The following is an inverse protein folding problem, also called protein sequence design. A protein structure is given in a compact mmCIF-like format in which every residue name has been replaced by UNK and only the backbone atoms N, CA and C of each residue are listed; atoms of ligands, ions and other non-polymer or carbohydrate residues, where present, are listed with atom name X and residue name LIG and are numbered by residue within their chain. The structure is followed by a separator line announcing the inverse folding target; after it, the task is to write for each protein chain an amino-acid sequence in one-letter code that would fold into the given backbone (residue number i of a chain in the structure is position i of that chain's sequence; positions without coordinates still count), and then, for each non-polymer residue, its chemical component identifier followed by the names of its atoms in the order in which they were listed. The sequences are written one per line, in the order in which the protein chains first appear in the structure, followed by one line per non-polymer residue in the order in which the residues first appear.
data_IF_991194679009
#
_entry.id   IF_991194679009
#
_cell.length_a   1.000
_cell.length_b   1.000
_cell.length_c   1.000
_cell.angle_alpha   90.00
_cell.angle_beta   90.00
_cell.angle_gamma   90.00
#
_symmetry.space_group_name_H-M   'P 1'
#
loop_
_entity.id
_entity.type
_entity.pdbx_description
1 polymer ?
#
# COMPACT_ATOMS: atom_id res chain seq x y z
N UNK A 1 5.44 -0.77 -43.84
CA UNK A 1 5.32 -2.13 -42.98
C UNK A 1 4.30 -1.77 -41.92
N UNK A 2 3.40 -2.00 -42.07
CA UNK A 2 2.59 -1.93 -41.15
C UNK A 2 2.62 -3.16 -39.76
N UNK A 3 2.09 -2.22 -38.88
CA UNK A 3 1.90 -2.91 -36.85
C UNK A 3 1.08 -3.11 -37.10
N UNK A 4 0.79 -4.93 -37.44
CA UNK A 4 0.16 -5.18 -36.18
C UNK A 4 0.00 -5.54 -34.88
N UNK A 5 -0.77 -4.57 -34.59
CA UNK A 5 -1.07 -4.68 -32.85
C UNK A 5 -1.94 -5.95 -32.60
N UNK A 6 -1.65 -6.65 -32.56
CA UNK A 6 -2.40 -7.89 -32.16
C UNK A 6 -1.75 -8.28 -30.44
N UNK A 7 -2.78 -7.39 -29.28
CA UNK A 7 -2.55 -7.92 -28.19
C UNK A 7 -3.07 -9.16 -27.79
N UNK A 8 -2.25 -10.00 -28.10
CA UNK A 8 -2.53 -11.35 -27.90
C UNK A 8 -1.98 -11.25 -25.91
N UNK A 9 -3.44 -11.71 -25.57
CA UNK A 9 -3.44 -11.82 -23.78
C UNK A 9 -3.24 -13.21 -24.17
N UNK A 10 -2.38 -13.29 -22.77
CA UNK A 10 -1.38 -14.97 -22.06
C UNK A 10 -2.86 -15.33 -21.59
N UNK A 11 -3.63 -14.96 -20.91
CA UNK A 11 -5.12 -15.24 -20.40
C UNK A 11 -6.31 -14.51 -20.54
N UNK A 12 -7.51 -14.83 -20.52
CA UNK A 12 -8.56 -14.29 -20.68
C UNK A 12 -8.83 -14.46 -18.98
N UNK A 13 -9.98 -13.13 -18.67
CA UNK A 13 -10.42 -12.88 -17.74
C UNK A 13 -11.23 -13.84 -17.36
N UNK A 14 -11.49 -14.53 -15.86
CA UNK A 14 -12.27 -15.42 -15.94
C UNK A 14 -14.07 -15.59 -16.11
N UNK A 15 -14.61 -15.85 -16.99
CA UNK A 15 -15.65 -16.37 -17.60
C UNK A 15 -16.37 -16.69 -15.69
N UNK A 16 -17.24 -16.33 -15.37
CA UNK A 16 -17.96 -17.02 -14.81
C UNK A 16 -18.92 -18.51 -15.61
N UNK A 17 -18.06 -19.63 -15.50
CA UNK A 17 -18.46 -20.65 -16.58
C UNK A 17 -19.75 -21.19 -15.30
N UNK A 18 -20.98 -21.09 -16.39
CA UNK A 18 -22.53 -21.57 -15.42
C UNK A 18 -22.07 -22.97 -15.22
N UNK A 19 -22.63 -23.65 -14.23
CA UNK A 19 -23.34 -25.17 -13.90
C UNK A 19 -22.54 -26.34 -14.88
N UNK A 20 -21.54 -27.00 -14.37
CA UNK A 20 -21.97 -28.58 -14.29
C UNK A 20 -21.73 -28.78 -13.26
N UNK A 21 -22.96 -29.69 -12.44
CA UNK A 21 -22.93 -30.44 -11.22
C UNK A 21 -22.51 -30.08 -10.22
N UNK A 22 -23.06 -29.29 -8.71
CA UNK A 22 -23.18 -29.11 -7.40
C UNK A 22 -24.21 -30.48 -7.35
N UNK A 23 -22.66 -30.91 -6.59
CA UNK A 23 -23.20 -31.88 -5.75
C UNK A 23 -23.36 -31.25 -4.25
N UNK A 24 -24.16 -31.51 -3.33
CA UNK A 24 -24.62 -30.39 -2.41
C UNK A 24 -23.74 -30.54 -1.44
N UNK A 25 -23.83 -29.06 -1.30
CA UNK A 25 -22.62 -28.03 -0.15
C UNK A 25 -22.44 -28.93 1.33
N UNK A 26 -23.37 -29.52 1.67
CA UNK A 26 -23.41 -30.19 3.07
C UNK A 26 -23.10 -31.03 3.63
N UNK A 27 -21.87 -32.11 2.61
CA UNK A 27 -21.36 -33.35 2.63
C UNK A 27 -19.87 -33.12 2.79
N UNK A 28 -19.39 -32.40 2.76
CA UNK A 28 -17.70 -32.19 1.86
C UNK A 28 -17.10 -31.79 3.21
N UNK A 29 -17.90 -31.42 4.69
CA UNK A 29 -16.59 -30.88 5.50
C UNK A 29 -16.15 -32.03 6.51
N UNK A 30 -16.01 -33.32 5.82
CA UNK A 30 -15.34 -34.55 5.91
C UNK A 30 -14.19 -35.41 5.16
N UNK A 31 -13.00 -34.63 4.85
CA UNK A 31 -11.72 -35.75 4.39
C UNK A 31 -10.99 -34.42 3.75
N UNK A 32 -9.68 -33.91 4.08
CA UNK A 32 -8.93 -33.80 3.28
C UNK A 32 -8.28 -32.65 2.22
N UNK A 33 -9.52 -31.69 2.28
CA UNK A 33 -9.00 -31.02 1.33
C UNK A 33 -8.02 -29.99 1.86
N UNK A 34 -7.02 -29.28 1.72
CA UNK A 34 -6.19 -27.89 2.42
C UNK A 34 -7.03 -27.11 1.88
N UNK A 35 -7.84 -26.42 2.89
CA UNK A 35 -8.30 -25.42 2.92
C UNK A 35 -7.74 -23.85 2.99
N UNK A 36 -6.35 -24.05 2.31
CA UNK A 36 -5.60 -22.89 1.80
C UNK A 36 -4.89 -22.68 0.18
N UNK A 37 -5.88 -23.93 -0.50
CA UNK A 37 -5.48 -24.02 -2.26
C UNK A 37 -6.80 -23.88 -3.03
N UNK A 38 -6.41 -22.84 -3.83
CA UNK A 38 -7.95 -22.77 -4.48
C UNK A 38 -7.95 -23.45 -5.56
N UNK A 39 -6.47 -23.73 -6.49
CA UNK A 39 -6.45 -24.29 -7.65
C UNK A 39 -5.10 -23.85 -8.17
N UNK A 40 -4.70 -24.61 -9.13
CA UNK A 40 -3.42 -24.56 -10.41
C UNK A 40 -4.21 -24.33 -11.81
N UNK A 41 -4.15 -23.57 -12.50
CA UNK A 41 -4.63 -23.31 -13.88
C UNK A 41 -3.07 -23.47 -14.71
N UNK A 42 -2.69 -23.91 -15.63
CA UNK A 42 -1.68 -24.60 -16.57
C UNK A 42 -2.12 -24.38 -17.72
N UNK A 43 -0.90 -23.61 -18.67
CA UNK A 43 -1.36 -23.70 -19.95
C UNK A 43 0.15 -24.06 -20.31
N UNK A 44 0.54 -23.83 -21.98
CA UNK A 44 1.26 -24.57 -22.57
C UNK A 44 2.72 -23.40 -22.13
N UNK A 45 1.83 -21.96 -21.70
CA UNK A 45 3.04 -20.71 -21.25
C UNK A 45 3.79 -19.97 -19.77
N UNK A 46 1.94 -20.53 -18.83
CA UNK A 46 2.38 -20.14 -17.60
C UNK A 46 1.51 -21.10 -16.63
N UNK A 47 2.21 -21.50 -15.21
CA UNK A 47 1.45 -22.18 -14.14
C UNK A 47 0.60 -21.21 -13.40
N UNK A 48 -0.46 -20.96 -13.68
CA UNK A 48 -0.97 -20.10 -12.57
C UNK A 48 -1.75 -20.90 -10.74
N UNK A 49 -1.25 -20.50 -10.09
CA UNK A 49 -1.33 -21.29 -8.44
C UNK A 49 -1.95 -20.58 -7.58
N UNK A 50 -3.25 -20.74 -7.31
CA UNK A 50 -4.02 -19.77 -6.00
C UNK A 50 -4.04 -20.39 -4.91
N UNK A 51 -3.97 -19.51 -3.49
CA UNK A 51 -4.07 -19.72 -2.33
C UNK A 51 -4.78 -18.80 -1.32
N UNK A 52 -4.81 -19.12 -0.14
CA UNK A 52 -4.78 -18.12 1.00
C UNK A 52 -3.74 -19.13 1.81
N UNK A 53 -2.71 -17.46 2.37
CA UNK A 53 -1.57 -17.45 2.61
C UNK A 53 -1.49 -17.45 4.44
N UNK A 54 -1.57 -18.14 5.81
CA UNK A 54 -1.88 -17.42 6.67
C UNK A 54 -0.63 -16.30 7.19
N UNK A 55 -1.33 -15.66 7.87
CA UNK A 55 0.02 -14.19 7.92
C UNK A 55 0.87 -14.65 9.14
N UNK A 56 1.68 -13.52 9.74
CA UNK A 56 2.49 -13.94 10.86
C UNK A 56 1.31 -12.88 12.17
N UNK A 57 0.24 -12.81 11.86
CA UNK A 57 -0.55 -11.85 12.85
C UNK A 57 -2.16 -12.64 12.59
N UNK A 58 -2.18 -13.91 13.52
CA UNK A 58 -2.78 -15.01 13.39
C UNK A 58 -4.23 -14.75 12.96
N UNK A 59 -4.97 -15.15 12.74
CA UNK A 59 -6.30 -15.04 12.27
C UNK A 59 -6.48 -14.42 11.09
N UNK A 60 -5.55 -14.05 10.29
CA UNK A 60 -6.09 -13.02 9.04
C UNK A 60 -5.40 -14.27 7.47
N UNK A 61 -6.19 -14.57 6.53
CA UNK A 61 -5.62 -15.36 5.43
C UNK A 61 -5.27 -13.93 4.50
N UNK A 62 -4.53 -14.14 3.84
CA UNK A 62 -4.38 -13.17 2.79
C UNK A 62 -4.53 -13.71 1.44
N UNK A 63 -5.71 -14.07 0.31
CA UNK A 63 -5.49 -14.14 -0.81
C UNK A 63 -4.25 -14.01 -1.69
N UNK A 64 -3.53 -15.03 -2.29
CA UNK A 64 -2.65 -15.08 -3.28
C UNK A 64 -2.31 -15.22 -4.45
N UNK A 65 -1.81 -14.92 -5.35
CA UNK A 65 -2.13 -15.66 -6.83
C UNK A 65 -0.30 -15.42 -6.72
N UNK A 66 0.16 -16.94 -7.41
CA UNK A 66 1.48 -16.85 -8.40
C UNK A 66 1.76 -16.92 -9.73
N UNK A 67 2.00 -16.34 -10.20
CA UNK A 67 2.19 -16.89 -12.05
C UNK A 67 3.71 -17.09 -12.55
N UNK A 68 3.89 -18.27 -12.71
CA UNK A 68 5.00 -18.90 -13.15
C UNK A 68 5.12 -19.03 -14.81
N UNK A 69 6.07 -18.21 -15.49
CA UNK A 69 6.03 -18.47 -16.81
C UNK A 69 7.24 -19.84 -16.92
N UNK A 70 7.03 -20.69 -18.04
CA UNK A 70 8.22 -21.72 -18.33
C UNK A 70 9.80 -21.41 -17.74
N UNK A 71 10.20 -20.24 -17.86
CA UNK A 71 11.71 -19.66 -17.36
C UNK A 71 11.61 -18.62 -17.07
N UNK A 72 12.30 -18.39 -15.77
CA UNK A 72 12.50 -17.55 -14.76
C UNK A 72 13.60 -16.80 -14.99
N UNK A 73 13.38 -15.95 -15.38
CA UNK A 73 14.81 -14.84 -15.26
C UNK A 73 14.83 -13.97 -13.98
N UNK A 74 13.61 -13.64 -13.60
CA UNK A 74 13.20 -12.81 -12.46
C UNK A 74 12.11 -13.51 -11.65
N UNK A 75 11.61 -12.20 -11.11
CA UNK A 75 10.60 -12.40 -10.07
C UNK A 75 9.93 -10.85 -9.55
N UNK A 76 8.96 -10.56 -9.52
CA UNK A 76 8.23 -9.37 -8.82
C UNK A 76 7.10 -9.65 -8.05
N UNK A 77 7.18 -9.17 -6.77
CA UNK A 77 5.46 -8.73 -5.78
C UNK A 77 5.42 -7.56 -6.88
N UNK A 78 3.99 -7.79 -6.88
CA UNK A 78 2.70 -6.19 -7.14
C UNK A 78 2.06 -6.28 -5.87
N UNK A 79 2.20 -5.17 -5.16
CA UNK A 79 1.29 -4.48 -3.69
C UNK A 79 0.60 -3.48 -4.67
N UNK A 80 -0.50 -3.97 -4.20
CA UNK A 80 -1.57 -2.78 -5.03
C UNK A 80 -1.70 -1.33 -4.05
N UNK A 81 -3.04 -0.95 -4.69
CA UNK A 81 -3.15 0.70 -4.33
C UNK A 81 -4.54 0.54 -3.04
N UNK A 82 -5.05 1.71 -2.65
CA UNK A 82 -6.23 1.65 -1.70
C UNK A 82 -7.05 1.26 -1.79
N UNK A 83 -8.12 0.55 -1.12
CA UNK A 83 -9.42 0.53 -1.94
C UNK A 83 -9.45 -0.94 -3.37
N UNK A 84 -8.62 -1.43 -4.31
CA UNK A 84 -8.69 -2.31 -4.65
C UNK A 84 -8.41 -3.24 -4.57
N UNK A 85 -7.52 -4.19 -4.95
CA UNK A 85 -7.18 -5.46 -5.24
C UNK A 85 -6.56 -6.17 -6.67
N UNK A 86 -5.57 -7.31 -6.34
CA UNK A 86 -4.85 -8.16 -7.44
C UNK A 86 -5.54 -8.02 -8.91
N UNK A 87 -6.86 -8.51 -8.80
CA UNK A 87 -7.21 -8.34 -10.01
C UNK A 87 -7.35 -7.72 -10.69
N UNK A 88 -6.82 -6.41 -10.22
CA UNK A 88 -6.82 -4.71 -11.62
C UNK A 88 -5.39 -4.93 -11.93
N UNK A 89 -4.52 -5.68 -11.70
CA UNK A 89 -2.99 -5.89 -12.26
C UNK A 89 -2.85 -7.06 -13.36
N UNK A 90 -3.85 -7.31 -13.84
CA UNK A 90 -3.84 -8.13 -14.63
C UNK A 90 -2.84 -7.63 -16.23
N UNK A 91 -3.23 -6.80 -16.64
CA UNK A 91 -2.38 -5.83 -17.89
C UNK A 91 -0.97 -6.00 -17.66
N UNK A 92 -0.83 -5.76 -16.45
CA UNK A 92 0.60 -5.36 -15.37
C UNK A 92 1.31 -7.05 -15.20
N UNK A 93 0.55 -7.81 -14.96
CA UNK A 93 1.02 -9.28 -14.90
C UNK A 93 1.49 -9.97 -15.83
N UNK A 94 0.78 -9.56 -17.17
CA UNK A 94 1.19 -9.63 -18.68
C UNK A 94 2.50 -9.63 -18.83
N UNK A 95 2.46 -8.06 -18.85
CA UNK A 95 3.81 -7.54 -19.06
C UNK A 95 5.52 -8.34 -18.68
N UNK A 96 5.24 -8.45 -17.50
CA UNK A 96 6.30 -9.01 -16.40
C UNK A 96 6.27 -10.86 -17.46
N UNK A 97 5.29 -11.06 -17.21
CA UNK A 97 5.18 -12.76 -18.19
C UNK A 97 5.67 -12.83 -19.35
N UNK A 98 5.47 -11.75 -20.01
CA UNK A 98 6.44 -11.53 -21.63
C UNK A 98 7.65 -11.61 -20.92
N UNK A 99 8.35 -11.34 -19.94
CA UNK A 99 9.67 -10.96 -19.74
C UNK A 99 9.94 -11.74 -18.95
N UNK A 100 9.47 -13.00 -18.62
CA UNK A 100 9.80 -14.45 -18.00
C UNK A 100 9.85 -13.57 -16.62
N UNK A 101 9.13 -12.73 -15.88
CA UNK A 101 9.28 -12.60 -15.13
C UNK A 101 8.12 -13.88 -14.08
N UNK A 102 8.39 -14.73 -12.99
CA UNK A 102 7.61 -15.03 -11.85
C UNK A 102 7.20 -13.59 -11.49
N UNK A 103 5.55 -13.71 -11.42
CA UNK A 103 4.54 -12.66 -10.63
C UNK A 103 3.95 -13.21 -9.51
N UNK A 104 3.92 -12.62 -8.04
CA UNK A 104 3.30 -12.36 -6.99
C UNK A 104 2.64 -11.56 -6.80
N UNK A 105 1.11 -11.88 -6.88
CA UNK A 105 -0.04 -11.23 -6.38
C UNK A 105 -0.27 -11.44 -4.82
N UNK A 106 -0.95 -10.43 -4.08
CA UNK A 106 -1.89 -10.71 -3.37
C UNK A 106 -2.67 -9.73 -2.90
N UNK A 107 -4.14 -10.09 -2.34
CA UNK A 107 -4.90 -8.86 -1.91
C UNK A 107 -4.31 -8.56 -0.42
N UNK A 108 -4.10 -7.23 0.30
CA UNK A 108 -3.73 -6.67 1.28
C UNK A 108 -4.91 -6.80 2.11
N UNK A 109 -4.88 -7.43 3.15
CA UNK A 109 -5.44 -7.51 4.54
C UNK A 109 -6.70 -6.44 4.48
N UNK A 110 -8.00 -7.14 4.83
CA UNK A 110 -8.98 -6.20 4.61
C UNK A 110 -9.63 -5.80 3.37
N UNK A 111 -8.89 -6.13 2.05
CA UNK A 111 -9.50 -5.45 0.69
C UNK A 111 -9.40 -7.02 0.10
N UNK A 112 -9.99 -7.15 -1.57
CA UNK A 112 -10.09 -8.33 -2.28
C UNK A 112 -10.74 -9.68 -1.27
N UNK A 113 -10.31 -10.69 -1.66
CA UNK A 113 -10.78 -11.84 -1.43
C UNK A 113 -9.53 -12.11 -0.03
N UNK A 114 -9.04 -10.91 0.52
CA UNK A 114 -8.24 -11.46 1.85
C UNK A 114 -9.26 -11.11 2.92
N UNK A 115 -8.69 -12.41 4.23
CA UNK A 115 -9.19 -11.97 5.75
C UNK A 115 -9.03 -10.35 5.88
N UNK A 116 -9.25 -10.05 7.30
CA UNK A 116 -9.53 -9.16 7.89
C UNK A 116 -10.68 -7.92 8.22
N UNK A 117 -10.83 -7.46 8.62
CA UNK A 117 -11.54 -6.36 8.58
C UNK A 117 -11.72 -5.33 7.26
N UNK A 118 -13.06 -5.34 6.49
CA UNK A 118 -12.87 -4.25 5.80
C UNK A 118 -12.18 -2.92 5.74
N UNK A 119 -10.97 -2.50 4.72
CA UNK A 119 -11.19 -0.70 5.07
C UNK A 119 -10.75 -0.55 6.72
N UNK A 120 -9.82 -1.87 7.21
CA UNK A 120 -8.69 -1.49 8.23
C UNK A 120 -7.55 -2.27 7.94
N UNK A 121 -6.16 -1.43 8.28
CA UNK A 121 -5.18 -2.52 8.86
C UNK A 121 -4.20 -1.25 10.12
N UNK A 122 -3.27 -2.11 10.55
CA UNK A 122 -2.15 -1.24 11.25
C UNK A 122 -1.13 -1.53 10.20
N UNK A 123 0.22 -0.28 10.58
CA UNK A 123 0.96 -0.06 9.51
C UNK A 123 1.87 -1.28 9.61
N UNK A 124 2.05 -2.15 11.03
CA UNK A 124 2.71 -3.03 11.73
C UNK A 124 2.42 -4.51 10.65
N UNK A 125 0.96 -4.66 10.89
CA UNK A 125 0.16 -5.77 9.61
C UNK A 125 0.62 -6.09 8.77
N UNK A 126 0.65 -4.62 8.24
CA UNK A 126 0.85 -4.65 6.48
C UNK A 126 2.09 -4.85 6.58
N UNK A 127 3.36 -4.27 7.01
CA UNK A 127 4.23 -4.98 6.97
C UNK A 127 4.97 -6.32 6.89
N UNK A 128 4.27 -7.28 8.02
CA UNK A 128 4.17 -8.19 8.72
C UNK A 128 4.02 -8.85 7.40
N UNK A 129 2.66 -8.66 6.73
CA UNK A 129 1.48 -9.07 5.32
C UNK A 129 2.37 -9.49 4.08
N UNK A 130 4.00 -8.34 3.76
CA UNK A 130 4.36 -8.13 3.07
C UNK A 130 5.76 -9.02 3.35
N UNK A 131 6.30 -8.94 4.35
CA UNK A 131 7.41 -10.24 4.81
C UNK A 131 6.56 -11.45 4.92
N UNK A 132 5.34 -12.01 4.50
CA UNK A 132 4.68 -13.18 4.69
C UNK A 132 5.49 -13.53 3.20
N UNK A 133 4.69 -12.65 2.25
CA UNK A 133 4.98 -12.54 1.00
C UNK A 133 6.92 -12.86 0.26
N UNK A 134 7.03 -11.67 0.92
CA UNK A 134 8.94 -12.06 1.02
C UNK A 134 9.67 -13.19 1.37
N UNK A 135 9.40 -14.52 1.67
CA UNK A 135 9.14 -15.81 2.45
C UNK A 135 8.96 -16.69 1.16
N UNK A 136 7.83 -16.31 0.51
CA UNK A 136 7.83 -17.53 -0.63
C UNK A 136 8.46 -16.67 -1.82
N UNK A 137 9.55 -15.70 -1.94
CA UNK A 137 10.73 -15.58 -3.30
C UNK A 137 11.57 -16.47 -3.37
N UNK A 138 12.14 -16.87 -4.47
CA UNK A 138 13.48 -17.89 -4.45
C UNK A 138 14.39 -16.69 -4.25
N UNK A 139 15.24 -17.00 -3.31
CA UNK A 139 16.38 -16.07 -3.17
C UNK A 139 17.54 -16.26 -4.03
N UNK A 140 17.51 -17.14 -4.79
CA UNK A 140 18.85 -17.31 -6.26
C UNK A 140 17.66 -16.58 -7.46
N UNK A 141 16.90 -15.84 -7.03
CA UNK A 141 16.07 -15.43 -8.64
C UNK A 141 16.20 -13.41 -8.26
N UNK A 142 16.72 -12.68 -8.98
CA UNK A 142 16.20 -11.22 -9.04
C UNK A 142 15.25 -11.16 -8.57
N UNK A 143 14.88 -10.10 -7.06
CA UNK A 143 13.90 -9.48 -7.33
C UNK A 143 13.26 -8.45 -7.43
N UNK A 144 12.29 -8.33 -7.71
CA UNK A 144 11.55 -6.78 -7.85
C UNK A 144 10.22 -6.45 -6.71
N UNK A 145 10.08 -5.33 -6.89
CA UNK A 145 8.64 -5.16 -6.10
C UNK A 145 8.27 -3.88 -6.77
N UNK A 146 6.97 -4.10 -7.62
CA UNK A 146 5.99 -3.03 -8.21
C UNK A 146 5.21 -2.91 -7.03
N UNK A 147 4.71 -1.51 -6.61
CA UNK A 147 3.67 -1.02 -5.76
C UNK A 147 3.12 0.07 -5.89
N UNK A 148 1.89 0.38 -5.96
CA UNK A 148 0.97 1.27 -6.33
C UNK A 148 0.09 2.04 -5.08
N UNK A 149 0.10 3.97 -5.32
CA UNK A 149 -0.44 4.60 -4.88
C UNK A 149 -0.42 4.22 -2.65
N UNK A 150 -1.15 3.64 -2.08
CA UNK A 150 -1.16 3.42 -0.60
C UNK A 150 -0.01 1.91 -0.99
N UNK A 151 0.09 1.60 -1.36
CA UNK A 151 0.91 0.10 -1.67
C UNK A 151 2.27 0.78 -1.14
N UNK A 152 2.78 1.87 -2.52
CA UNK A 152 3.81 2.49 -2.52
C UNK A 152 4.18 3.02 -1.40
N UNK A 153 3.69 3.31 -0.35
CA UNK A 153 3.78 4.28 0.62
C UNK A 153 4.43 3.04 1.71
N UNK A 154 3.57 2.11 2.16
CA UNK A 154 3.45 1.31 2.84
C UNK A 154 5.12 0.75 2.48
N UNK A 155 4.92 0.00 1.12
CA UNK A 155 6.36 -0.61 0.48
C UNK A 155 7.63 0.44 1.39
N UNK A 156 7.70 1.39 0.67
CA UNK A 156 8.45 2.11 0.44
C UNK A 156 8.98 2.53 2.35
N UNK A 157 8.03 2.78 3.35
CA UNK A 157 7.99 2.48 4.88
C UNK A 157 9.02 1.20 4.81
N UNK A 158 8.42 0.35 4.66
CA UNK A 158 9.08 -1.10 5.03
C UNK A 158 10.46 -0.83 5.38
N UNK A 159 11.12 -0.44 3.44
CA UNK A 159 12.51 -0.13 3.04
C UNK A 159 13.18 0.59 4.19
N UNK A 160 12.59 1.60 4.81
CA UNK A 160 13.14 2.81 5.51
C UNK A 160 13.53 2.12 6.55
N UNK A 161 12.04 1.23 7.16
CA UNK A 161 12.42 0.39 8.62
C UNK A 161 13.52 -0.45 8.62
N UNK A 162 14.17 -1.05 7.36
CA UNK A 162 14.89 -2.27 6.91
C UNK A 162 16.10 -1.67 5.94
N UNK A 163 16.70 -0.75 6.27
CA UNK A 163 18.08 -0.16 5.20
C UNK A 163 18.71 -1.48 4.66
N UNK A 164 19.34 -2.75 5.56
CA UNK A 164 20.45 -3.28 5.15
C UNK A 164 19.10 -4.50 4.54
N UNK A 165 17.94 -4.07 3.89
CA UNK A 165 17.17 -5.16 3.35
C UNK A 165 17.37 -4.59 1.58
N UNK A 166 18.02 -5.29 1.06
CA UNK A 166 18.70 -5.30 -0.53
C UNK A 166 17.56 -6.08 -1.50
N UNK A 167 17.45 -5.88 -2.46
CA UNK A 167 16.60 -6.17 -3.43
C UNK A 167 17.00 -5.79 -4.50
N UNK A 168 17.09 -6.38 -6.22
CA UNK A 168 17.09 -5.77 -7.37
C UNK A 168 16.66 -4.60 -7.77
N UNK A 169 15.29 -4.29 -7.52
CA UNK A 169 14.35 -2.99 -7.49
C UNK A 169 13.36 -2.96 -7.32
N UNK A 170 13.20 -1.63 -6.86
CA UNK A 170 11.85 -1.19 -6.43
C UNK A 170 11.33 0.07 -7.45
N UNK A 171 10.10 -0.50 -7.94
CA UNK A 171 9.00 0.19 -8.98
C UNK A 171 8.07 0.69 -8.20
N UNK A 172 7.73 2.33 -8.44
CA UNK A 172 6.90 3.23 -7.93
C UNK A 172 5.92 3.37 -8.49
N UNK A 173 4.65 3.34 -8.50
CA UNK A 173 3.48 3.72 -9.48
C UNK A 173 3.01 5.17 -8.54
N UNK A 174 2.96 6.60 -8.98
CA UNK A 174 1.75 7.68 -8.36
C UNK A 174 2.32 7.53 -6.88
N UNK A 175 2.83 7.56 -6.09
CA UNK A 175 3.33 6.65 -4.72
C UNK A 175 2.26 8.28 -4.11
N UNK A 176 1.78 7.75 -2.97
CA UNK A 176 1.10 8.62 -2.00
C UNK A 176 1.96 8.87 -0.76
N UNK A 177 2.53 10.00 -0.58
CA UNK A 177 4.08 9.87 0.26
C UNK A 177 3.61 11.13 0.53
N UNK A 178 3.16 12.09 1.14
CA UNK A 178 2.29 13.39 1.62
C UNK A 178 0.86 12.93 1.48
N UNK A 179 -0.13 13.44 2.93
CA UNK A 179 -1.26 14.12 2.99
C UNK A 179 -1.81 15.15 1.97
N UNK A 180 -2.66 14.70 0.89
CA UNK A 180 -3.08 16.34 0.36
C UNK A 180 -3.24 17.73 1.12
N UNK A 181 -2.76 19.00 0.86
CA UNK A 181 -3.14 19.70 1.61
C UNK A 181 -4.24 19.85 1.80
N UNK A 182 -5.31 19.64 0.91
CA UNK A 182 -6.95 19.71 0.78
C UNK A 182 -7.32 19.54 2.25
N UNK A 183 -6.87 18.73 2.95
CA UNK A 183 -6.99 18.53 4.62
C UNK A 183 -6.80 19.29 5.20
N UNK A 184 -5.99 20.39 5.09
CA UNK A 184 -5.69 21.10 6.14
C UNK A 184 -5.35 20.89 7.70
N UNK A 185 -5.23 21.64 8.60
CA UNK A 185 -4.66 21.15 10.36
C UNK A 185 -5.77 20.69 10.92
N UNK A 186 -6.87 21.31 10.44
CA UNK A 186 -8.12 20.99 11.49
C UNK A 186 -8.73 19.68 11.32
N UNK A 187 -8.74 18.84 10.08
CA UNK A 187 -9.27 17.48 9.89
C UNK A 187 -8.34 16.61 10.48
N UNK A 188 -7.32 17.24 10.04
CA UNK A 188 -5.91 15.94 10.42
C UNK A 188 -6.23 16.01 12.47
N UNK A 189 -6.30 17.44 13.00
CA UNK A 189 -6.86 17.42 14.46
C UNK A 189 -7.94 16.14 14.44
N UNK A 190 -8.82 16.95 14.04
CA UNK A 190 -10.04 15.41 13.99
C UNK A 190 -10.21 14.82 13.87
N UNK A 191 -9.23 14.14 12.87
CA UNK A 191 -8.76 12.79 12.39
C UNK A 191 -8.00 11.68 14.08
N UNK A 192 -6.57 12.68 14.13
CA UNK A 192 -6.71 12.20 15.83
C UNK A 192 -7.49 11.98 16.94
N UNK A 193 -8.67 12.74 16.85
CA UNK A 193 -9.19 12.74 18.07
C UNK A 193 -10.10 11.53 17.82
N UNK A 194 -10.81 11.39 16.32
CA UNK A 194 -12.17 10.36 16.38
C UNK A 194 -11.19 9.03 16.85
N UNK A 195 -9.60 9.01 16.43
CA UNK A 195 -9.08 7.29 16.63
C UNK A 195 -9.36 7.18 17.44
N UNK A 196 -9.45 8.28 18.61
CA UNK A 196 -9.66 7.93 20.21
C UNK A 196 -10.90 7.32 20.44
N UNK A 197 -11.59 8.13 19.74
CA UNK A 197 -13.52 7.95 20.14
C UNK A 197 -14.54 6.62 19.77
N UNK A 198 -13.97 6.84 18.21
CA UNK A 198 -14.36 5.63 17.67
C UNK A 198 -13.39 5.14 16.19
N UNK A 199 -12.16 4.29 16.41
CA UNK A 199 -11.39 4.32 15.37
C UNK A 199 -12.01 3.19 14.90
N UNK A 200 -12.80 2.39 14.89
CA UNK A 200 -13.88 1.27 13.81
C UNK A 200 -14.88 2.31 12.71
N UNK A 201 -15.19 3.60 12.77
CA UNK A 201 -15.88 3.77 12.07
C UNK A 201 -15.36 4.31 10.86
N UNK A 202 -16.30 3.45 9.76
CA UNK A 202 -15.65 3.46 8.74
C UNK A 202 -16.55 4.77 8.12
N UNK A 203 -15.79 5.25 7.02
CA UNK A 203 -16.12 6.82 6.19
C UNK A 203 -15.72 6.12 5.16
N UNK A 204 -16.77 6.79 4.30
CA UNK A 204 -16.22 7.01 2.61
C UNK A 204 -15.53 7.85 2.21
N UNK A 205 -14.41 7.20 1.58
CA UNK A 205 -13.24 8.46 1.35
C UNK A 205 -13.66 9.02 -0.23
N UNK A 206 -14.76 9.26 -0.41
CA UNK A 206 -15.53 9.51 -1.60
C UNK A 206 -14.80 9.91 -2.69
N UNK A 207 -13.70 9.12 -3.10
CA UNK A 207 -12.47 9.10 -4.10
C UNK A 207 -13.41 9.25 -5.45
N UNK A 208 -12.92 10.36 -6.45
CA UNK A 208 -13.55 10.29 -7.73
C UNK A 208 -12.95 9.06 -8.73
N UNK A 209 -13.79 8.22 -9.21
CA UNK A 209 -12.70 6.80 -10.18
C UNK A 209 -12.60 7.55 -11.12
N UNK A 210 -13.21 9.13 -11.82
CA UNK A 210 -12.90 9.48 -13.16
C UNK A 210 -11.31 9.90 -13.36
N UNK A 211 -10.75 10.05 -12.06
CA UNK A 211 -9.20 10.19 -11.41
C UNK A 211 -8.30 9.23 -11.47
N UNK A 212 -9.01 7.63 -11.77
CA UNK A 212 -8.03 6.88 -11.80
C UNK A 212 -6.96 6.54 -13.31
N UNK A 213 -8.01 7.05 -14.01
CA UNK A 213 -7.19 6.85 -15.68
C UNK A 213 -8.45 7.31 -16.37
N UNK A 214 -8.10 7.64 -17.95
CA UNK A 214 -8.15 8.41 -19.18
C UNK A 214 -9.60 7.34 -19.48
N UNK A 215 -9.31 5.63 -19.38
CA UNK A 215 -9.79 4.74 -19.86
C UNK A 215 -11.24 4.66 -19.51
N UNK A 216 -12.34 5.00 -20.26
CA UNK A 216 -13.84 4.38 -19.73
C UNK A 216 -14.13 3.68 -19.54
N UNK A 217 -13.54 2.62 -20.10
CA UNK A 217 -13.49 1.06 -19.92
C UNK A 217 -13.45 0.55 -18.45
N UNK A 218 -11.78 1.22 -18.20
CA UNK A 218 -11.38 0.93 -16.95
C UNK A 218 -12.20 1.74 -15.95
N UNK A 219 -12.62 2.35 -15.94
CA UNK A 219 -13.36 3.32 -15.30
C UNK A 219 -14.62 2.72 -14.96
N UNK A 220 -15.22 2.39 -15.78
CA UNK A 220 -16.60 1.15 -15.74
C UNK A 220 -16.13 -0.13 -15.16
N UNK A 221 -15.44 -0.63 -15.41
CA UNK A 221 -14.24 -1.97 -14.41
C UNK A 221 -14.73 -1.62 -12.78
N UNK A 222 -14.21 -0.63 -12.30
CA UNK A 222 -13.47 -0.11 -11.41
C UNK A 222 -15.09 0.24 -10.51
N UNK A 223 -16.01 0.98 -11.25
CA UNK A 223 -17.51 1.61 -10.61
C UNK A 223 -18.23 0.19 -10.20
N UNK A 224 -18.06 -0.93 -11.20
CA UNK A 224 -19.15 -2.17 -11.10
C UNK A 224 -18.07 -3.46 -10.42
N UNK A 225 -17.09 -3.36 -9.54
CA UNK A 225 -16.37 -4.08 -9.42
C UNK A 225 -16.69 -4.26 -7.81
N UNK A 226 -17.50 -5.39 -7.33
CA UNK A 226 -17.81 -5.77 -6.11
C UNK A 226 -16.84 -5.66 -4.99
N UNK A 227 -15.80 -6.04 -5.69
CA UNK A 227 -14.63 -6.43 -4.35
C UNK A 227 -13.47 -4.67 -4.23
N UNK A 228 -14.12 -4.12 -5.05
CA UNK A 228 -13.48 -2.56 -4.95
C UNK A 228 -14.36 -1.91 -3.59
N UNK A 229 -13.51 -1.50 -2.23
CA UNK A 229 -13.58 -1.11 -1.21
C UNK A 229 -13.34 0.53 -1.03
N UNK A 230 -14.54 1.53 -0.87
CA UNK A 230 -14.36 3.09 -1.27
C UNK A 230 -14.36 3.45 0.56
N UNK A 231 -14.40 2.36 1.17
CA UNK A 231 -13.98 3.01 2.99
C UNK A 231 -12.94 2.13 3.38
N UNK A 232 -13.26 3.37 4.31
CA UNK A 232 -11.71 3.14 5.84
C UNK A 232 -11.88 3.35 6.84
N UNK A 233 -11.49 2.89 7.78
CA UNK A 233 -11.93 3.07 8.96
C UNK A 233 -10.76 4.40 9.66
N UNK A 234 -11.33 4.65 10.65
CA UNK A 234 -10.86 6.44 11.55
C UNK A 234 -9.37 5.61 11.75
N UNK A 235 -9.21 4.57 12.53
CA UNK A 235 -8.00 4.29 12.94
C UNK A 235 -6.85 3.76 11.39
N UNK A 236 -7.85 3.49 10.42
CA UNK A 236 -6.85 2.91 9.16
C UNK A 236 -6.61 4.46 8.60
N UNK A 237 -7.34 5.29 8.46
CA UNK A 237 -6.94 6.79 8.25
C UNK A 237 -5.88 7.36 8.42
N UNK A 238 -5.98 7.37 10.17
CA UNK A 238 -4.80 7.76 10.59
C UNK A 238 -3.85 6.87 10.70
N UNK A 239 -3.32 5.75 10.17
CA UNK A 239 -2.48 4.65 9.62
C UNK A 239 -2.00 4.85 8.58
N UNK A 240 -2.58 5.45 7.74
CA UNK A 240 -1.94 6.54 6.07
C UNK A 240 -1.17 7.53 6.66
N UNK A 241 -2.05 8.39 7.90
CA UNK A 241 -1.05 9.48 7.47
C UNK A 241 0.43 9.12 8.30
N UNK A 242 0.31 8.02 8.77
CA UNK A 242 1.59 7.74 9.89
C UNK A 242 2.83 6.92 8.85
N UNK A 243 2.06 6.70 7.81
CA UNK A 243 3.37 6.25 6.66
C UNK A 243 3.92 7.91 5.85
N UNK A 244 2.80 8.85 5.58
CA UNK A 244 3.32 9.76 4.85
C UNK A 244 3.96 10.56 6.11
N UNK A 245 3.67 10.95 7.38
CA UNK A 245 4.29 11.40 7.99
C UNK A 245 6.14 10.84 8.73
N UNK A 246 5.98 9.52 8.28
CA UNK A 246 7.17 8.77 8.56
C UNK A 246 8.37 8.81 7.34
N UNK A 247 7.89 8.46 5.88
CA UNK A 247 8.79 8.51 4.43
C UNK A 247 9.70 9.56 4.53
N UNK A 248 9.14 10.62 4.10
CA UNK A 248 9.83 11.52 3.65
C UNK A 248 10.98 12.30 4.81
N UNK A 249 10.90 12.55 6.13
CA UNK A 249 11.53 12.93 7.25
C UNK A 249 12.96 11.89 6.95
N UNK A 250 12.30 10.43 6.64
CA UNK A 250 13.54 9.37 6.92
C UNK A 250 14.32 8.81 5.45
N UNK A 251 13.72 9.57 4.57
CA UNK A 251 14.22 9.30 3.11
C UNK A 251 15.83 9.35 2.67
N UNK A 252 16.72 10.08 3.15
CA UNK A 252 17.96 10.13 3.21
C UNK A 252 18.83 8.41 3.73
N UNK A 253 18.00 8.18 4.72
CA UNK A 253 18.01 6.17 4.51
C UNK A 253 18.02 5.30 3.34
N UNK A 254 17.06 5.91 2.41
CA UNK A 254 16.71 4.71 1.22
C UNK A 254 17.45 4.98 0.58
N UNK A 255 18.03 3.60 0.36
CA UNK A 255 19.33 3.20 -0.57
C UNK A 255 19.02 2.43 -1.88
N UNK A 256 17.95 1.32 -1.80
CA UNK A 256 17.52 0.60 -2.63
C UNK A 256 17.54 1.24 -4.42
N UNK A 257 17.90 0.32 -5.25
CA UNK A 257 17.53 0.54 -6.71
C UNK A 257 16.25 0.88 -6.62
N UNK A 258 15.49 2.35 -7.08
CA UNK A 258 14.46 2.45 -7.32
C UNK A 258 13.75 3.39 -9.42
N UNK A 259 12.52 2.79 -9.89
CA UNK A 259 11.92 3.52 -10.43
C UNK A 259 10.57 4.19 -10.16
N UNK A 260 10.84 5.80 -10.25
CA UNK A 260 9.88 6.38 -9.59
C UNK A 260 8.88 6.89 -11.12
N UNK A 261 7.60 6.64 -11.08
CA UNK A 261 7.24 6.82 -12.12
C UNK A 261 5.51 7.42 -11.65
N UNK A 262 5.04 8.85 -12.33
CA UNK A 262 4.26 9.61 -11.61
C UNK A 262 3.64 10.01 -13.00
N UNK A 263 2.16 9.91 -13.05
CA UNK A 263 0.89 10.77 -13.90
C UNK A 263 1.14 12.48 -13.33
N UNK A 264 1.22 13.50 -14.36
CA UNK A 264 1.74 14.71 -13.85
C UNK A 264 -0.06 15.02 -13.79
N UNK A 265 -0.91 14.80 -14.30
CA UNK A 265 -2.13 14.78 -13.79
C UNK A 265 -2.55 14.06 -12.83
N UNK A 266 -2.27 13.29 -12.13
CA UNK A 266 -2.78 12.55 -11.09
C UNK A 266 -3.67 14.02 -9.75
N UNK A 267 -4.59 13.30 -9.63
CA UNK A 267 -5.30 14.12 -9.13
C UNK A 267 -5.62 13.82 -7.17
N UNK A 268 -5.03 12.35 -6.95
CA UNK A 268 -4.91 11.74 -5.78
C UNK A 268 -3.85 11.79 -4.53
N UNK A 269 -2.72 11.96 -5.67
CA UNK A 269 -1.59 11.44 -5.35
C UNK A 269 -0.82 12.84 -5.72
N UNK A 270 0.12 13.42 -5.28
CA UNK A 270 0.91 15.12 -6.27
C UNK A 270 2.45 14.41 -6.69
N UNK A 271 2.42 14.32 -7.76
CA UNK A 271 3.76 14.05 -8.64
C UNK A 271 4.97 15.34 -7.94
N UNK A 272 4.82 16.28 -7.18
CA UNK A 272 5.67 16.86 -6.63
C UNK A 272 6.20 16.09 -5.56
N UNK A 273 5.44 15.57 -4.65
CA UNK A 273 6.17 14.43 -3.90
C UNK A 273 6.94 13.07 -4.41
N UNK A 274 6.80 12.45 -5.36
CA UNK A 274 7.78 11.97 -5.85
C UNK A 274 9.46 12.47 -6.67
N UNK A 275 9.41 13.83 -6.94
CA UNK A 275 10.13 14.80 -7.13
C UNK A 275 11.04 15.40 -6.15
N UNK A 276 10.28 15.00 -4.73
CA UNK A 276 10.80 15.53 -3.62
C UNK A 276 11.49 14.17 -2.81
N UNK A 277 11.06 13.64 -3.30
CA UNK A 277 11.16 12.11 -2.52
C UNK A 277 12.38 11.88 -3.36
N UNK A 278 12.73 11.59 -4.43
CA UNK A 278 13.64 11.41 -5.57
C UNK A 278 14.85 12.07 -5.27
N UNK A 279 15.02 13.32 -4.79
CA UNK A 279 16.33 14.42 -4.71
C UNK A 279 16.56 14.29 -2.87
N UNK A 280 15.93 13.31 -2.00
CA UNK A 280 16.07 13.17 -1.02
C UNK A 280 16.72 11.71 -0.93
N UNK A 281 16.17 10.77 -1.03
CA UNK A 281 16.47 9.32 -1.19
C UNK A 281 18.19 9.27 -1.81
N UNK A 282 19.16 8.50 -1.09
CA UNK A 282 20.38 7.81 -1.05
C UNK A 282 20.77 7.05 -2.23
N UNK A 283 19.63 6.33 -2.86
CA UNK A 283 19.93 5.62 -3.92
C UNK A 283 20.93 5.48 -5.13
N UNK A 284 22.23 5.02 -5.18
CA UNK A 284 22.54 4.99 -6.26
C UNK A 284 21.75 4.82 -7.69
N UNK A 285 20.97 4.44 -7.78
CA UNK A 285 20.48 3.74 -8.85
C UNK A 285 18.57 4.11 -8.88
N UNK A 286 18.72 5.35 -9.25
CA UNK A 286 16.97 6.09 -9.01
C UNK A 286 16.63 6.78 -10.39
N UNK A 287 15.69 6.78 -11.14
CA UNK A 287 14.99 6.83 -11.87
C UNK A 287 14.05 7.64 -11.90
N UNK A 288 13.42 8.76 -12.12
CA UNK A 288 12.51 9.25 -12.09
C UNK A 288 11.53 9.94 -13.47
N UNK A 289 10.29 9.32 -14.00
CA UNK A 289 9.31 9.63 -14.98
C UNK A 289 7.79 10.41 -14.65
N UNK A 290 8.01 11.51 -14.75
CA UNK A 290 6.89 12.04 -14.96
C UNK A 290 5.95 11.40 -16.31
N UNK A 291 4.72 11.59 -16.20
CA UNK A 291 4.07 11.52 -17.56
C UNK A 291 3.28 12.44 -17.79
N UNK A 292 3.57 13.51 -18.84
CA UNK A 292 2.56 14.57 -18.85
C UNK A 292 1.17 14.51 -18.99
N UNK A 293 0.88 13.65 -19.59
CA UNK A 293 -0.86 13.03 -19.52
C UNK A 293 -1.23 11.82 -18.85
N UNK A 294 -0.08 11.73 -17.95
CA UNK A 294 -0.94 10.45 -16.88
C UNK A 294 -1.68 10.66 -15.99
N UNK A 295 -3.01 10.15 -15.37
CA UNK A 295 -3.42 9.96 -14.50
C UNK A 295 -2.72 8.89 -13.21
N UNK A 296 -4.14 8.29 -12.45
CA UNK A 296 -3.34 7.78 -10.95
C UNK A 296 -2.87 6.49 -11.11
N UNK A 297 -3.75 5.69 -11.85
CA UNK A 297 -3.77 4.24 -12.48
C UNK A 297 -2.42 4.40 -13.95
N UNK A 298 -1.37 4.53 -14.13
CA UNK A 298 -0.77 4.67 -14.97
C UNK A 298 -0.96 3.37 -15.85
N UNK A 299 -0.63 2.50 -15.49
CA UNK A 299 -1.09 0.65 -15.67
C UNK A 299 -2.18 0.44 -16.67
N UNK A 300 -2.92 1.05 -16.13
CA UNK A 300 -4.21 1.16 -16.69
C UNK A 300 -5.10 2.17 -17.50
N UNK A 301 -4.23 3.24 -18.22
CA UNK A 301 -3.95 4.49 -18.24
C UNK A 301 -3.43 4.59 -19.67
N UNK A 302 -3.97 5.68 -20.98
CA UNK A 302 -3.20 5.93 -21.73
C UNK A 302 -1.93 6.06 -22.13
N UNK A 303 -1.50 6.48 -21.27
CA UNK A 303 0.06 5.98 -21.34
C UNK A 303 0.76 5.11 -20.90
N UNK A 304 -0.09 3.88 -20.70
CA UNK A 304 0.58 2.88 -20.34
C UNK A 304 1.62 1.93 -21.44
N UNK A 305 1.30 2.23 -22.66
CA UNK A 305 2.80 1.51 -23.39
C UNK A 305 3.85 2.34 -23.20
N UNK A 306 4.11 3.56 -22.86
CA UNK A 306 5.04 4.20 -22.59
C UNK A 306 5.69 3.58 -21.23
N UNK A 307 4.39 3.29 -20.22
CA UNK A 307 5.42 2.90 -19.20
C UNK A 307 5.51 1.60 -19.12
N UNK A 308 5.13 0.64 -19.89
CA UNK A 308 5.35 -0.82 -20.29
C UNK A 308 6.95 -0.86 -20.50
N UNK A 309 7.05 -0.09 -21.85
CA UNK A 309 8.90 -0.07 -22.57
C UNK A 309 9.59 0.55 -21.31
N UNK A 310 9.08 1.67 -20.50
CA UNK A 310 10.35 2.23 -19.51
C UNK A 310 10.74 1.10 -18.40
N UNK A 311 9.48 0.37 -17.68
CA UNK A 311 10.03 -0.90 -16.65
C UNK A 311 10.54 -1.82 -18.01
N UNK A 312 10.14 -2.53 -18.82
CA UNK A 312 11.07 -3.76 -18.99
C UNK A 312 12.76 -2.91 -19.37
N UNK A 313 12.58 -1.75 -20.11
CA UNK A 313 14.25 -1.34 -20.13
C UNK A 313 14.71 -1.22 -18.74
N UNK A 314 14.20 -0.49 -17.63
CA UNK A 314 14.87 -0.49 -16.76
C UNK A 314 14.72 -1.88 -15.55
N UNK A 315 14.19 -2.53 -15.85
CA UNK A 315 14.17 -4.00 -15.04
C UNK A 315 15.53 -4.85 -16.22
N UNK A 316 15.50 -4.72 -17.59
CA UNK A 316 16.75 -5.31 -18.11
C UNK A 316 18.32 -4.42 -17.66
N UNK A 317 18.66 -3.28 -17.43
CA UNK A 317 19.13 -2.50 -17.23
C UNK A 317 19.60 -2.91 -15.89
N UNK A 318 18.70 -3.22 -14.57
CA UNK A 318 18.71 -3.52 -13.23
C UNK A 318 19.28 -5.08 -13.20
N UNK A 319 18.68 -5.90 -14.23
CA UNK A 319 19.14 -7.50 -13.96
C UNK A 319 21.03 -7.29 -14.79
N UNK A 320 21.26 -6.41 -15.37
CA UNK A 320 22.79 -6.29 -15.45
C UNK A 320 23.54 -6.13 -13.98
N UNK A 321 23.00 -5.95 -13.59
CA UNK A 321 24.00 -5.55 -11.82
C UNK A 321 23.35 -6.74 -10.70
N UNK A 322 24.61 -6.74 -10.38
CA UNK A 322 24.45 -8.48 -9.10
C UNK A 322 24.19 -7.71 -7.86
N UNK A 323 23.17 -7.20 -8.04
CA UNK A 323 22.16 -7.26 -6.42
C UNK A 323 21.43 -8.26 -6.15
N UNK A 324 22.28 -9.05 -4.85
CA UNK A 324 21.42 -10.09 -4.07
C UNK A 324 20.33 -9.52 -3.22
N UNK A 325 19.15 -10.44 -2.92
CA UNK A 325 18.64 -10.51 -1.90
C UNK A 325 19.06 -10.58 -0.76
N UNK A 326 18.95 -9.61 0.45
CA UNK A 326 19.85 -9.40 1.30
C UNK A 326 19.35 -10.64 2.24
N UNK A 327 19.85 -11.18 2.94
CA UNK A 327 19.58 -12.00 4.08
C UNK A 327 19.20 -11.58 5.42
N UNK A 328 17.83 -11.25 6.02
CA UNK A 328 17.70 -10.67 6.97
C UNK A 328 17.28 -12.07 8.42
N UNK A 329 17.43 -11.95 9.17
CA UNK A 329 16.87 -12.90 10.22
C UNK A 329 15.33 -12.63 10.78
N UNK A 330 15.30 -11.13 11.27
CA UNK A 330 14.42 -10.93 10.98
C UNK A 330 13.68 -9.16 10.75
N UNK A 331 12.70 -8.91 10.08
CA UNK A 331 12.14 -7.33 10.07
C UNK A 331 11.85 -6.62 10.40
N UNK A 332 12.07 -5.21 10.94
CA UNK A 332 11.44 -4.33 11.56
C UNK A 332 10.08 -3.79 10.92
N UNK A 333 8.75 -4.28 11.83
CA UNK A 333 7.46 -3.88 11.07
C UNK A 333 6.89 -2.53 11.89
N UNK A 334 6.11 -1.53 11.57
CA UNK A 334 5.19 -0.52 11.96
C UNK A 334 6.29 0.72 11.30
N UNK A 335 5.59 1.51 12.17
CA UNK A 335 6.92 3.50 11.87
C UNK A 335 6.53 3.92 12.92
N UNK A 336 7.71 4.60 13.93
CA UNK A 336 7.57 5.44 15.04
C UNK A 336 7.98 6.90 14.04
N UNK A 337 6.82 7.58 14.71
CA UNK A 337 6.97 9.12 13.86
C UNK A 337 7.09 9.97 15.32
N UNK A 338 8.22 10.44 14.92
CA UNK A 338 8.65 11.58 15.83
C UNK A 338 7.74 12.66 16.35
N UNK A 339 6.79 12.86 17.32
CA UNK A 339 5.94 13.80 17.69
C UNK A 339 7.01 15.09 18.87
N UNK A 340 7.20 16.35 17.78
CA UNK A 340 7.43 16.95 18.47
C UNK A 340 6.68 17.69 19.19
N UNK A 341 7.14 16.96 20.91
CA UNK A 341 6.31 18.08 22.09
C UNK A 341 6.76 19.48 21.30
N UNK A 342 5.00 20.31 21.49
CA UNK A 342 5.40 21.51 20.83
C UNK A 342 5.66 22.63 21.84
N UNK A 343 6.70 23.71 21.61
CA UNK A 343 6.80 24.25 23.12
C UNK A 343 5.50 25.28 23.91
N UNK A 344 4.66 24.51 22.49
CA UNK A 344 3.02 25.25 22.92
C UNK A 344 2.72 24.90 24.15
N UNK A 345 3.15 23.30 24.06
CA UNK A 345 2.88 22.27 25.32
C UNK A 345 3.28 22.79 26.25
N UNK A 346 4.40 23.12 26.24
CA UNK A 346 5.29 23.82 27.99
C UNK A 346 4.80 24.89 28.33
N UNK A 347 4.17 26.21 27.38
CA UNK A 347 3.81 27.13 27.69
C UNK A 347 2.30 27.61 28.18
N UNK A 348 1.85 26.21 27.77
CA UNK A 348 0.28 26.46 27.76
C UNK A 348 0.22 25.59 29.60
N UNK A 349 1.08 24.30 29.48
CA UNK A 349 1.00 23.93 30.91
C UNK A 349 1.50 24.87 31.55
N UNK A 350 3.05 25.93 31.44
CA UNK A 350 3.17 27.09 32.52
C UNK A 350 1.97 28.12 32.44
N UNK A 351 1.01 28.63 31.75
CA UNK A 351 0.16 29.33 31.62
C UNK A 351 -1.30 28.97 32.27
N UNK A 352 -1.16 27.23 32.52
CA UNK A 352 -2.41 26.75 33.41
C UNK A 352 -1.78 26.70 34.78
N UNK A 353 -0.66 27.09 34.97
CA UNK A 353 0.17 26.60 36.23
C UNK A 353 0.17 27.89 36.17
N UNK A 354 0.17 29.29 36.22
CA UNK A 354 0.76 30.65 36.47
C UNK A 354 -0.82 30.83 36.69
N UNK A 355 -2.32 30.25 35.66
CA UNK A 355 -3.30 30.68 36.11
C UNK A 355 -3.95 30.24 37.27
N UNK A 356 -3.33 28.55 37.91
CA UNK A 356 -3.59 28.06 38.65
C UNK A 356 -3.06 28.89 40.08
N UNK A 357 -2.30 29.71 39.72
CA UNK A 357 -1.23 30.47 40.96
C UNK A 357 -1.97 31.78 41.18
N UNK A 358 -2.61 32.54 40.29
CA UNK A 358 -3.33 33.66 40.47
C UNK A 358 -4.73 33.26 40.91
N UNK A 359 -5.35 32.56 41.51
CA UNK A 359 -7.05 32.34 41.42
C UNK A 359 -7.02 31.79 43.04
N UNK A 360 -5.87 32.45 44.00
CA UNK A 360 -6.02 31.83 45.56
C UNK A 360 -7.33 32.37 46.06
N UNK A 361 -8.14 33.76 45.08
CA UNK A 361 -9.56 34.75 45.92
C UNK A 361 -10.34 34.00 45.77
N UNK A 362 -10.92 32.57 44.88
CA UNK A 362 -12.10 32.50 44.12
C UNK A 362 -13.14 31.79 45.81
N UNK A 363 -13.84 31.37 45.15
CA UNK A 363 -15.18 30.54 46.27
C UNK A 363 -14.59 29.18 45.84
N UNK A 364 -14.80 28.41 46.87
CA UNK A 364 -14.42 26.83 47.03
C UNK A 364 -14.48 25.86 45.77
N UNK A 365 -15.87 25.98 46.02
CA UNK A 365 -16.58 25.40 44.78
C UNK A 365 -16.36 26.01 43.24
N UNK A 366 -16.21 27.16 42.84
CA UNK A 366 -15.40 27.51 41.35
C UNK A 366 -14.00 27.00 41.52
N UNK A 367 -13.29 26.90 42.60
CA UNK A 367 -12.05 26.35 42.60
C UNK A 367 -11.74 25.24 41.96
N UNK A 368 -12.84 23.95 42.45
CA UNK A 368 -13.07 22.86 42.30
C UNK A 368 -13.43 22.48 40.56
N UNK A 369 -14.21 23.23 40.18
CA UNK A 369 -14.75 22.83 38.62
C UNK A 369 -13.50 23.43 38.05
N UNK A 370 -12.65 24.39 38.48
CA UNK A 370 -11.92 25.12 37.43
C UNK A 370 -10.73 23.54 37.53
N UNK A 371 -10.66 23.36 38.69
CA UNK A 371 -9.27 22.08 39.09
C UNK A 371 -9.44 21.21 38.15
N UNK A 372 -10.75 20.61 38.04
CA UNK A 372 -11.32 19.09 37.77
C UNK A 372 -11.70 19.38 35.72
N UNK A 373 -12.00 21.04 35.58
CA UNK A 373 -11.34 21.26 34.25
C UNK A 373 -10.74 21.29 33.48
N UNK A 374 -9.24 21.64 34.29
CA UNK A 374 -7.80 22.06 34.10
C UNK A 374 -7.13 20.55 34.32
N UNK A 375 -7.49 19.73 35.02
CA UNK A 375 -7.14 18.19 35.20
C UNK A 375 -7.66 17.23 34.37
N UNK A 376 -9.46 17.43 33.67
CA UNK A 376 -9.43 17.06 32.17
C UNK A 376 -9.12 17.32 31.30
N UNK A 377 -8.90 18.85 31.05
CA UNK A 377 -7.87 19.10 29.51
C UNK A 377 -6.31 18.55 30.11
N UNK A 378 -5.74 18.52 31.48
CA UNK A 378 -4.60 18.17 31.21
C UNK A 378 -4.41 16.68 30.70
N UNK A 379 -5.25 16.01 31.50
CA UNK A 379 -5.33 14.12 31.12
C UNK A 379 -5.61 14.13 29.64
N UNK A 380 -6.46 15.12 29.12
CA UNK A 380 -6.60 14.78 27.44
C UNK A 380 -5.66 15.52 26.49
N UNK A 381 -4.85 16.44 26.96
CA UNK A 381 -3.49 17.36 26.63
C UNK A 381 -1.92 16.46 26.93
N UNK A 382 -2.14 15.86 28.17
CA UNK A 382 -0.48 14.99 28.64
C UNK A 382 -0.35 13.36 28.34
N UNK A 383 -1.72 12.76 28.40
CA UNK A 383 -1.96 11.31 28.55
C UNK A 383 -1.57 11.35 26.96
N UNK A 384 -0.06 11.12 25.96
CA UNK A 384 0.38 10.41 25.19
C UNK A 384 1.93 11.67 24.96
#
# INVERSE_FOLDING_TARGET
MSYSTTDERLMDSPKRTESTDIQSDSQMFKKGFNPQFLGIQQTSKVTVSRRYLDTKTHGVQLYYQEFTPQNVDAQVIIVHGFGEHSGNYQQLTDCFLFNNFKVYLYDQRGFGYSGGIRGQATVEQMHMDLDTILQLVDRSVPLFIFCHALGASMVISFCLMNPSFQFQGLICSNAQLRVPAKYGKFKMLTLKLMTKLCPDLQVNTYQNLSYASKNNHHIKKLATDHLMHPYMSIQFAYNVLLFQQFILPNATKFRIPILLLHGKEDKIASHLDSLDFYRIIQSKEKTLKIFEQGFHELHNDSEWPKMKILITQWCTKMLSKDIKISFMREHHYGVVVKHYRSKIRIILTILLILFRKKYICLKTSTKISIIIFIELLLRVFISN
#
